data_IF_838287375211
#
_entry.id   IF_838287375211
#
_cell.length_a   1.000
_cell.length_b   1.000
_cell.length_c   1.000
_cell.angle_alpha   90.00
_cell.angle_beta   90.00
_cell.angle_gamma   90.00
#
_symmetry.space_group_name_H-M   'P 1'
#
loop_
_entity.id
_entity.type
_entity.pdbx_description
1 polymer ?
#
# COMPACT_ATOMS: atom_id res chain seq x y z
N UNK A 1 -7.38 -12.59 -7.86
CA UNK A 1 -6.75 -11.40 -7.17
C UNK A 1 -6.02 -12.38 -6.12
N UNK A 2 -4.39 -12.05 -5.25
CA UNK A 2 -3.51 -12.55 -4.40
C UNK A 2 -4.63 -12.60 -2.88
N UNK A 3 -4.50 -13.36 -2.34
CA UNK A 3 -5.22 -13.90 -1.09
C UNK A 3 -5.27 -14.17 0.24
N UNK A 4 -5.75 -14.44 1.04
CA UNK A 4 -5.18 -15.05 2.54
C UNK A 4 -4.43 -16.45 2.29
N UNK A 5 -3.24 -16.36 2.38
CA UNK A 5 -2.68 -18.06 2.27
C UNK A 5 -1.77 -17.92 1.65
N UNK A 6 -1.78 -16.72 0.67
CA UNK A 6 -1.08 -17.04 -0.85
C UNK A 6 0.48 -16.20 -0.46
N UNK A 7 1.51 -16.56 -1.16
CA UNK A 7 3.00 -15.97 -0.67
C UNK A 7 2.68 -14.36 -1.73
N UNK A 8 2.93 -13.33 -0.86
CA UNK A 8 3.05 -12.21 -1.35
C UNK A 8 4.28 -12.02 -3.14
N UNK A 9 3.74 -11.76 -3.93
CA UNK A 9 4.45 -11.94 -5.30
C UNK A 9 5.86 -11.31 -5.08
N UNK A 10 6.98 -11.96 -5.87
CA UNK A 10 8.81 -11.06 -5.25
C UNK A 10 8.16 -9.69 -6.28
N UNK A 11 8.87 -8.67 -5.92
CA UNK A 11 9.32 -7.31 -6.56
C UNK A 11 10.67 -6.58 -6.41
N UNK A 12 10.66 -5.78 -6.79
CA UNK A 12 12.14 -4.69 -6.53
C UNK A 12 11.39 -2.93 -6.72
N UNK A 13 11.35 -2.44 -6.33
CA UNK A 13 10.61 -1.45 -6.64
C UNK A 13 11.12 0.01 -5.80
N UNK A 14 11.56 0.94 -6.68
CA UNK A 14 12.00 1.95 -6.39
C UNK A 14 11.15 2.87 -5.30
N UNK A 15 11.33 3.59 -4.50
CA UNK A 15 10.77 4.59 -2.75
C UNK A 15 10.79 5.42 -3.41
N UNK A 16 10.27 6.74 -2.93
CA UNK A 16 10.29 8.26 -3.12
C UNK A 16 11.49 8.69 -3.35
N UNK A 17 12.53 8.30 -2.22
CA UNK A 17 14.30 8.95 -2.31
C UNK A 17 14.93 7.92 -3.91
N UNK A 18 14.29 6.84 -4.43
CA UNK A 18 14.81 6.53 -5.64
C UNK A 18 15.60 5.03 -5.30
N UNK A 19 15.68 4.52 -3.75
CA UNK A 19 16.18 3.58 -3.73
C UNK A 19 15.39 2.47 -3.87
N UNK A 20 16.06 0.96 -4.28
CA UNK A 20 15.39 0.38 -4.42
C UNK A 20 14.90 -0.68 -3.25
N UNK A 21 13.51 -0.75 -3.18
CA UNK A 21 13.16 -1.73 -2.06
C UNK A 21 12.94 -3.42 -2.38
N UNK A 22 13.64 -4.30 -2.23
CA UNK A 22 13.21 -5.66 -2.57
C UNK A 22 11.97 -6.42 -1.38
N UNK A 23 11.31 -7.16 -1.86
CA UNK A 23 10.13 -7.82 -1.08
C UNK A 23 10.85 -8.58 -0.16
N UNK A 24 12.26 -9.09 -0.42
CA UNK A 24 13.08 -9.40 0.59
C UNK A 24 13.45 -8.84 1.58
N UNK A 25 13.20 -7.43 1.86
CA UNK A 25 13.53 -6.67 3.13
C UNK A 25 12.27 -6.12 3.73
N UNK A 26 11.34 -6.76 3.58
CA UNK A 26 10.13 -6.88 3.85
C UNK A 26 10.22 -8.10 5.12
N UNK A 27 11.04 -9.03 4.82
CA UNK A 27 10.82 -10.03 5.98
C UNK A 27 11.29 -9.69 7.19
N UNK A 28 10.86 -10.57 8.04
CA UNK A 28 11.30 -10.02 9.73
C UNK A 28 10.74 -9.38 10.54
N UNK A 29 9.25 -8.92 9.92
CA UNK A 29 8.36 -8.50 10.66
C UNK A 29 7.08 -8.17 9.64
N UNK A 30 5.83 -7.93 10.12
CA UNK A 30 4.71 -7.93 9.48
C UNK A 30 4.93 -6.87 8.51
N UNK A 31 3.89 -6.64 7.29
CA UNK A 31 4.36 -5.64 6.90
C UNK A 31 2.57 -5.11 5.97
N UNK A 32 2.05 -3.78 6.44
CA UNK A 32 0.67 -3.48 5.63
C UNK A 32 1.41 -2.65 4.42
N UNK A 33 0.64 -3.55 3.11
CA UNK A 33 1.39 -3.10 1.66
C UNK A 33 -0.22 -2.56 1.22
N UNK A 34 -0.40 -1.11 1.18
CA UNK A 34 -1.49 -0.90 0.49
C UNK A 34 -1.66 -0.21 -0.90
N UNK A 35 -2.65 -0.54 -2.17
CA UNK A 35 -1.97 -0.11 -3.20
C UNK A 35 -3.46 0.97 -3.03
N UNK A 36 -3.10 1.97 -3.77
CA UNK A 36 -3.99 3.53 -3.94
C UNK A 36 -4.16 3.72 -5.29
N UNK A 37 -4.78 4.52 -5.62
CA UNK A 37 -4.66 4.63 -7.20
C UNK A 37 -4.21 6.15 -7.76
N UNK A 38 -4.17 6.83 -7.01
CA UNK A 38 -2.88 8.20 -7.06
C UNK A 38 -2.59 9.36 -6.08
N UNK A 39 -1.62 9.78 -6.13
CA UNK A 39 -0.93 11.36 -4.92
C UNK A 39 -2.00 11.65 -5.34
N UNK A 40 -1.84 12.92 -4.26
CA UNK A 40 -2.22 13.91 -4.14
C UNK A 40 -3.88 14.50 -4.62
N UNK A 41 -4.70 13.19 -4.43
CA UNK A 41 -6.10 13.08 -4.42
C UNK A 41 -6.46 12.76 -2.80
N UNK A 42 -7.68 13.66 -2.44
CA UNK A 42 -8.50 13.64 -1.51
C UNK A 42 -8.27 12.73 -0.05
N UNK A 43 -8.78 11.55 -1.19
CA UNK A 43 -8.96 10.18 -0.49
C UNK A 43 -7.47 9.54 -0.22
N UNK A 44 -6.78 9.41 -0.94
CA UNK A 44 -5.28 9.23 -1.25
C UNK A 44 -4.76 9.89 0.02
N UNK A 45 -4.64 11.00 0.01
CA UNK A 45 -3.57 11.71 0.95
C UNK A 45 -4.62 11.59 2.34
N UNK A 46 -5.96 11.89 2.46
CA UNK A 46 -6.51 11.48 3.95
C UNK A 46 -5.78 10.04 4.35
N UNK A 47 -6.20 8.75 3.77
CA UNK A 47 -5.40 7.52 3.93
C UNK A 47 -4.07 7.51 4.38
N UNK A 48 -2.93 8.06 3.38
CA UNK A 48 -1.62 8.47 3.42
C UNK A 48 -1.44 9.04 4.74
N UNK A 49 -1.73 10.58 5.24
CA UNK A 49 -1.80 11.05 6.71
C UNK A 49 -2.25 9.92 7.47
N UNK A 50 -3.25 8.96 7.55
CA UNK A 50 -3.87 8.33 8.71
C UNK A 50 -2.70 7.63 8.83
N UNK A 51 -2.19 6.75 8.16
CA UNK A 51 -1.14 5.83 8.15
C UNK A 51 0.37 6.50 8.73
N UNK A 52 0.67 7.62 8.48
CA UNK A 52 1.70 8.45 9.10
C UNK A 52 1.46 8.69 10.06
N UNK A 53 0.42 9.40 10.75
CA UNK A 53 -0.26 9.64 12.17
C UNK A 53 -0.11 8.74 13.28
N UNK A 54 -0.52 7.03 12.60
CA UNK A 54 -0.16 5.67 13.45
C UNK A 54 0.73 4.96 13.06
N UNK A 55 1.55 5.34 12.44
CA UNK A 55 2.77 4.66 11.90
C UNK A 55 3.58 4.16 13.27
N UNK A 56 3.49 4.93 14.61
CA UNK A 56 4.32 4.38 15.89
C UNK A 56 3.78 3.29 16.61
N UNK A 57 2.02 3.17 16.41
CA UNK A 57 1.77 2.19 16.74
C UNK A 57 1.69 1.10 15.56
N UNK A 58 1.94 0.76 14.60
CA UNK A 58 1.93 -0.37 13.82
C UNK A 58 3.20 -0.56 14.24
N UNK A 59 4.19 0.22 13.94
CA UNK A 59 5.70 0.20 14.35
C UNK A 59 5.87 -1.07 15.87
N UNK A 60 5.01 -0.60 17.07
CA UNK A 60 4.92 -1.41 18.45
C UNK A 60 4.10 -2.31 18.21
N UNK A 61 3.43 -3.02 17.15
CA UNK A 61 2.85 -3.92 16.74
C UNK A 61 3.87 -4.91 15.83
N UNK A 62 5.23 -4.62 15.71
CA UNK A 62 6.19 -4.99 14.61
C UNK A 62 5.65 -4.90 13.00
N UNK A 63 4.91 -4.18 13.00
CA UNK A 63 4.34 -3.89 11.75
C UNK A 63 4.41 -2.51 11.02
N UNK A 64 5.12 -2.81 9.79
CA UNK A 64 5.79 -1.40 8.79
C UNK A 64 4.48 -1.23 7.80
N UNK A 65 4.70 -0.30 7.02
CA UNK A 65 3.73 0.54 6.33
C UNK A 65 4.35 0.74 4.82
N UNK A 66 4.12 0.23 3.90
CA UNK A 66 4.68 0.68 2.16
C UNK A 66 2.83 1.24 1.75
N UNK A 67 2.98 2.35 0.95
CA UNK A 67 1.57 2.36 -0.11
C UNK A 67 2.94 2.25 -1.29
N UNK A 68 1.83 1.96 -2.11
CA UNK A 68 2.17 1.47 -3.85
C UNK A 68 1.12 2.22 -4.32
N UNK A 69 1.65 2.84 -5.67
CA UNK A 69 0.59 3.79 -7.06
C UNK A 69 1.48 3.43 -8.09
N UNK A 70 1.00 3.62 -8.97
CA UNK A 70 1.62 4.29 -10.20
C UNK A 70 2.08 4.75 -10.61
N UNK A 71 2.19 5.93 -9.77
CA UNK A 71 3.03 6.95 -10.00
C UNK A 71 4.31 7.44 -9.62
N UNK A 72 4.92 8.29 -10.34
CA UNK A 72 6.84 9.00 -11.04
C UNK A 72 7.64 8.40 -8.99
N UNK A 73 8.60 8.43 -9.33
CA UNK A 73 9.25 8.95 -7.94
C UNK A 73 9.43 10.12 -7.57
N UNK A 74 8.89 10.97 -8.44
CA UNK A 74 8.69 12.49 -8.40
C UNK A 74 7.70 12.91 -7.70
N UNK A 75 6.49 12.08 -8.21
CA UNK A 75 5.45 12.47 -7.70
C UNK A 75 5.11 12.02 -6.24
N UNK A 76 5.52 10.95 -6.21
CA UNK A 76 5.85 10.52 -4.44
C UNK A 76 6.49 11.33 -3.41
N UNK A 77 8.22 11.67 -3.92
CA UNK A 77 8.77 12.76 -3.42
C UNK A 77 8.06 13.91 -3.38
N UNK A 78 7.19 14.54 -3.91
CA UNK A 78 6.90 15.65 -3.83
C UNK A 78 5.78 15.38 -3.18
N UNK A 79 4.70 13.86 -2.86
CA UNK A 79 3.53 13.72 -1.79
C UNK A 79 4.14 13.58 -0.72
N UNK A 80 5.06 12.71 -0.63
CA UNK A 80 6.17 12.52 0.75
C UNK A 80 6.59 13.72 1.21
N UNK A 81 6.69 14.50 0.56
CA UNK A 81 7.52 15.83 1.23
C UNK A 81 6.42 16.64 1.64
N UNK A 82 5.61 16.88 1.04
CA UNK A 82 4.32 17.81 1.11
C UNK A 82 3.48 17.48 2.55
N UNK A 83 3.62 16.55 2.47
CA UNK A 83 2.81 15.83 4.13
C UNK A 83 3.26 15.12 4.61
N UNK A 84 4.73 14.94 4.53
CA UNK A 84 5.61 14.44 6.16
C UNK A 84 5.55 13.70 6.30
N UNK A 85 5.71 12.04 5.08
CA UNK A 85 4.90 11.42 5.42
C UNK A 85 6.34 10.75 5.86
N UNK A 86 5.81 9.33 6.48
CA UNK A 86 7.52 9.01 7.35
C UNK A 86 7.59 7.23 7.12
N UNK A 87 7.00 6.91 6.15
CA UNK A 87 7.04 5.90 5.47
C UNK A 87 7.55 5.83 4.03
N UNK A 88 7.81 4.38 3.59
CA UNK A 88 8.18 4.07 1.70
C UNK A 88 7.13 4.14 0.99
N UNK A 89 6.59 5.28 -0.23
CA UNK A 89 5.60 5.17 -0.91
C UNK A 89 6.73 4.68 -2.21
N UNK A 90 6.34 3.38 -2.55
CA UNK A 90 6.72 2.26 -3.70
C UNK A 90 6.07 2.83 -5.13
N UNK A 91 6.84 2.78 -5.75
CA UNK A 91 7.15 3.21 -7.75
C UNK A 91 6.50 2.17 -8.42
N UNK A 92 5.14 1.56 -8.40
CA UNK A 92 4.47 0.76 -9.91
C UNK A 92 4.75 0.82 -11.13
N UNK A 93 5.37 1.46 -11.68
CA UNK A 93 5.71 2.05 -13.02
C UNK A 93 4.89 0.92 -14.00
N UNK A 94 3.77 1.40 -14.93
CA UNK A 94 3.30 0.42 -15.62
C UNK A 94 2.50 -0.61 -14.83
N UNK A 95 2.12 -0.78 -13.57
CA UNK A 95 1.66 -1.39 -12.83
C UNK A 95 1.45 -2.74 -12.49
N UNK A 96 3.07 -3.46 -13.17
CA UNK A 96 3.30 -4.86 -12.84
C UNK A 96 2.97 -5.39 -11.77
N UNK A 97 3.35 -5.10 -10.50
CA UNK A 97 2.75 -5.60 -9.09
C UNK A 97 1.63 -5.66 -9.43
N UNK A 98 0.53 -4.28 -9.49
CA UNK A 98 -0.65 -4.16 -8.98
C UNK A 98 -1.58 -5.27 -10.10
N UNK A 99 -0.88 -5.10 -11.59
CA UNK A 99 -1.57 -6.57 -12.31
C UNK A 99 -1.39 -7.38 -11.51
N UNK A 100 -0.16 -8.06 -11.14
CA UNK A 100 0.00 -9.23 -10.25
C UNK A 100 -0.78 -10.10 -9.53
N UNK A 101 -1.17 -8.75 -8.53
CA UNK A 101 -1.65 -9.36 -7.41
C UNK A 101 -3.27 -9.25 -7.20
N UNK A 102 -3.67 -8.57 -8.50
CA UNK A 102 -4.90 -7.97 -9.11
C UNK A 102 -5.59 -7.24 -8.92
N UNK A 103 -4.88 -6.21 -8.35
CA UNK A 103 -5.63 -4.46 -7.95
C UNK A 103 -5.98 -3.56 -9.18
N UNK A 104 -5.26 -4.19 -10.10
CA UNK A 104 -5.41 -2.88 -11.57
C UNK A 104 -6.42 -3.63 -12.01
N UNK A 105 -7.56 -2.90 -12.24
CA UNK A 105 -8.43 -3.85 -12.49
C UNK A 105 -9.98 -2.16 -13.31
N UNK A 106 -10.81 -3.02 -13.89
CA UNK A 106 -11.21 -2.07 -15.00
C UNK A 106 -12.68 -0.88 -13.81
N UNK A 107 -12.33 0.30 -13.94
CA UNK A 107 -13.17 0.69 -13.46
C UNK A 107 -14.04 2.09 -13.73
N UNK A 108 -15.10 2.54 -13.41
CA UNK A 108 -16.51 2.88 -14.02
C UNK A 108 -16.24 4.07 -13.35
N UNK A 109 -16.59 5.03 -13.44
CA UNK A 109 -16.70 6.61 -13.47
C UNK A 109 -17.07 7.68 -14.13
N UNK A 110 -18.30 8.38 -14.29
CA UNK A 110 -18.89 9.24 -14.75
C UNK A 110 -19.61 8.50 -16.30
N UNK A 111 -19.97 7.34 -16.20
CA UNK A 111 -20.30 6.53 -17.40
C UNK A 111 -18.63 6.21 -18.17
N UNK A 112 -17.82 6.27 -17.50
CA UNK A 112 -16.64 5.92 -18.42
C UNK A 112 -15.67 4.59 -17.99
N UNK A 113 -15.19 3.62 -18.84
CA UNK A 113 -14.41 2.67 -18.07
C UNK A 113 -13.05 2.67 -18.33
N UNK A 114 -12.26 2.73 -17.50
CA UNK A 114 -10.60 2.72 -17.33
C UNK A 114 -10.09 1.73 -16.63
N UNK A 115 -8.91 0.98 -16.67
CA UNK A 115 -8.33 0.77 -15.78
C UNK A 115 -7.59 1.39 -14.89
N UNK A 116 -7.54 1.19 -13.67
CA UNK A 116 -6.99 1.46 -12.57
C UNK A 116 -6.56 1.39 -11.24
N UNK A 117 -6.00 1.29 -9.91
CA UNK A 117 -5.96 0.81 -9.09
C UNK A 117 -7.44 0.49 -8.22
N UNK A 118 -7.34 -0.46 -7.69
CA UNK A 118 -8.94 -0.35 -6.81
C UNK A 118 -8.23 -0.44 -5.33
N UNK A 119 -8.42 0.24 -4.67
CA UNK A 119 -8.12 0.33 -3.09
C UNK A 119 -8.06 -0.73 -2.65
N UNK A 120 -6.95 -1.50 -1.94
CA UNK A 120 -6.80 -2.62 -1.59
C UNK A 120 -5.64 -2.55 -0.43
N UNK A 121 -5.99 -3.57 0.89
CA UNK A 121 -4.46 -3.36 1.79
C UNK A 121 -4.70 -4.77 1.74
N UNK A 122 -3.21 -5.08 1.78
CA UNK A 122 -2.63 -6.67 2.07
C UNK A 122 -2.07 -6.19 3.52
N UNK A 123 -1.89 -7.57 4.38
CA UNK A 123 -1.42 -7.59 5.53
C UNK A 123 -0.20 -8.76 4.96
N UNK A 124 0.82 -8.72 5.31
CA UNK A 124 1.57 -9.54 5.20
C UNK A 124 2.46 -10.38 6.25
N UNK A 125 3.01 -11.25 6.82
CA UNK A 125 3.35 -12.12 7.66
C UNK A 125 5.05 -12.09 7.22
N UNK A 126 6.02 -12.75 8.71
CA UNK A 126 6.90 -11.93 8.24
C UNK A 126 7.87 -12.79 7.70
N UNK A 127 7.27 -13.63 6.83
CA UNK A 127 7.50 -14.34 5.36
C UNK A 127 6.96 -13.77 4.23
N UNK A 128 6.49 -13.25 3.91
CA UNK A 128 5.80 -12.14 2.84
C UNK A 128 4.01 -13.01 2.70
N UNK A 129 4.07 -13.89 3.46
CA UNK A 129 2.54 -14.76 2.92
C UNK A 129 1.61 -13.81 3.53
N UNK A 130 0.58 -13.86 2.81
CA UNK A 130 -0.71 -12.78 2.96
C UNK A 130 -1.67 -13.14 3.87
N UNK A 131 -1.39 -12.54 5.04
CA UNK A 131 -2.58 -12.93 6.49
C UNK A 131 -3.89 -12.33 6.57
N UNK A 132 -4.22 -11.18 5.73
CA UNK A 132 -5.13 -10.51 5.95
C UNK A 132 -5.53 -9.66 4.32
N UNK A 133 -7.09 -9.43 4.11
CA UNK A 133 -6.44 -8.59 2.94
C UNK A 133 -7.75 -7.37 2.96
N UNK A 134 -8.18 -6.28 2.88
CA UNK A 134 -9.01 -5.51 2.79
C UNK A 134 -9.18 -5.36 1.53
N UNK A 135 -10.64 -5.62 0.76
CA UNK A 135 -10.76 -5.03 -0.66
C UNK A 135 -11.58 -4.19 -0.40
N UNK A 136 -11.07 -2.88 -1.38
CA UNK A 136 -12.47 -1.32 -1.67
C UNK A 136 -12.37 -1.30 -0.27
N UNK A 137 -10.78 -0.57 0.10
CA UNK A 137 -10.69 -0.09 1.05
C UNK A 137 -11.61 1.44 1.76
N UNK A 138 -12.27 1.11 2.90
CA UNK A 138 -12.89 2.71 3.48
C UNK A 138 -11.92 3.08 4.23
N UNK A 139 -11.35 4.54 3.76
CA UNK A 139 -10.10 5.00 4.40
C UNK A 139 -10.43 5.31 5.94
N UNK A 140 -12.38 5.66 6.12
CA UNK A 140 -12.90 6.31 7.56
C UNK A 140 -12.42 5.12 8.78
N UNK A 141 -12.45 3.64 8.43
CA UNK A 141 -12.18 2.55 9.21
C UNK A 141 -10.74 1.81 9.09
N UNK A 142 -10.45 2.00 8.07
CA UNK A 142 -8.97 1.26 7.78
C UNK A 142 -8.32 1.34 8.82
N UNK A 143 -7.80 2.12 9.62
CA UNK A 143 -6.87 2.48 10.54
C UNK A 143 -7.05 1.41 12.06
N UNK A 144 -8.38 1.68 12.46
CA UNK A 144 -9.04 0.90 13.05
C UNK A 144 -9.02 -0.69 13.32
N UNK A 145 -9.45 -1.04 11.72
CA UNK A 145 -9.33 -2.62 11.40
C UNK A 145 -8.47 -3.24 11.38
N UNK A 146 -7.20 -2.42 11.24
CA UNK A 146 -5.88 -2.97 10.86
C UNK A 146 -5.00 -3.34 12.35
N UNK A 147 -5.56 -1.93 12.90
CA UNK A 147 -4.95 -2.08 14.37
C UNK A 147 -5.82 -3.33 15.28
N UNK A 148 -6.66 -3.64 15.10
CA UNK A 148 -7.80 -4.84 15.77
C UNK A 148 -7.05 -6.15 15.01
N UNK A 149 -7.07 -6.03 13.82
CA UNK A 149 -6.32 -7.43 13.23
C UNK A 149 -5.06 -7.40 13.71
N UNK A 150 -4.22 -6.85 14.40
CA UNK A 150 -2.84 -7.46 14.07
C UNK A 150 -2.70 -7.11 16.14
N UNK A 151 -3.60 -6.85 16.38
CA UNK A 151 -3.51 -7.41 18.22
C UNK A 151 -4.21 -8.29 18.37
N UNK A 152 -4.88 -9.28 17.19
CA UNK A 152 -5.46 -10.67 17.66
C UNK A 152 -4.09 -11.77 17.95
#
# INVERSE_FOLDING_TARGET
>A
MTKIGDKFPDFNLKNQNGETIFSEDLKGSKSIVYFYPRDNTPTCTTEACDFRDNLEDFNELNTKVYGISGDSEKKHSNFSNKHSLNFDLLVDEDYQLSEKVGVYQLKKSFGKESMGIVRTTFVLDEDNKVIHVIEKVKVKTQIEDLKNFLKE
#
